data_IF_832797082058
#
_entry.id   IF_832797082058
#
_cell.length_a   1.000
_cell.length_b   1.000
_cell.length_c   1.000
_cell.angle_alpha   90.00
_cell.angle_beta   90.00
_cell.angle_gamma   90.00
#
_symmetry.space_group_name_H-M   'P 1'
#
loop_
_entity.id
_entity.type
_entity.pdbx_description
1 polymer ?
#
# COMPACT_ATOMS: atom_id res chain seq x y z
N UNK A 1 56.64 -17.44 -57.29
CA UNK A 1 55.42 -17.12 -58.53
C UNK A 1 54.24 -16.54 -57.29
N UNK A 2 53.61 -16.49 -58.02
CA UNK A 2 52.34 -15.87 -59.10
C UNK A 2 50.78 -15.67 -58.79
N UNK A 3 50.16 -14.16 -58.74
CA UNK A 3 49.23 -13.71 -59.96
C UNK A 3 47.78 -14.24 -59.87
N UNK A 4 46.98 -13.07 -59.87
CA UNK A 4 45.87 -13.03 -59.90
C UNK A 4 44.71 -12.54 -58.72
N UNK A 5 44.20 -11.55 -59.16
CA UNK A 5 43.61 -10.47 -59.85
C UNK A 5 42.19 -10.56 -59.72
N UNK A 6 41.43 -9.76 -60.09
CA UNK A 6 39.81 -9.31 -60.06
C UNK A 6 38.63 -8.75 -59.05
N UNK A 7 38.79 -7.04 -58.59
CA UNK A 7 38.18 -6.41 -59.73
C UNK A 7 36.74 -6.80 -59.28
N UNK A 8 35.75 -5.47 -58.73
CA UNK A 8 34.14 -5.25 -58.84
C UNK A 8 33.39 -4.98 -57.66
N UNK A 9 32.95 -3.82 -57.20
CA UNK A 9 32.33 -3.49 -57.51
C UNK A 9 30.94 -3.35 -56.60
N UNK A 10 30.74 -2.67 -55.32
CA UNK A 10 30.02 -1.38 -55.62
C UNK A 10 28.68 -1.46 -55.53
N UNK A 11 28.00 -1.46 -54.12
CA UNK A 11 26.73 -0.60 -54.41
C UNK A 11 25.64 -0.85 -53.26
N UNK A 12 25.82 -0.25 -52.38
CA UNK A 12 24.35 0.44 -51.60
C UNK A 12 24.52 -0.13 -50.20
N UNK A 13 24.06 0.49 -49.29
CA UNK A 13 23.04 1.07 -48.20
C UNK A 13 22.20 -0.04 -47.87
N UNK A 14 22.28 -0.26 -46.56
CA UNK A 14 21.13 -0.81 -45.62
C UNK A 14 21.38 -0.27 -44.20
N UNK A 15 21.06 0.81 -43.82
CA UNK A 15 20.73 1.43 -42.90
C UNK A 15 19.88 1.15 -42.06
N UNK A 16 20.49 -0.18 -40.81
CA UNK A 16 19.65 -1.05 -40.20
C UNK A 16 19.11 -0.23 -39.14
N UNK A 17 18.05 0.19 -39.14
CA UNK A 17 16.91 0.68 -38.58
C UNK A 17 16.69 -0.28 -37.21
N UNK A 18 17.75 -0.23 -36.20
CA UNK A 18 17.58 -0.61 -34.58
C UNK A 18 16.22 0.18 -33.95
N UNK A 19 15.42 -0.17 -34.74
CA UNK A 19 13.76 -0.18 -33.73
C UNK A 19 13.98 -0.87 -32.35
N UNK A 20 14.52 -0.20 -31.69
CA UNK A 20 14.90 -0.48 -30.21
C UNK A 20 13.31 0.32 -29.71
N UNK A 21 12.41 -1.18 -29.76
CA UNK A 21 11.22 -0.82 -29.03
C UNK A 21 11.87 -1.27 -27.48
N UNK A 22 12.04 -0.05 -27.07
CA UNK A 22 12.18 -0.58 -25.58
C UNK A 22 10.73 -0.01 -25.29
N UNK A 23 9.71 -1.03 -25.25
CA UNK A 23 8.77 -0.86 -24.48
C UNK A 23 9.13 -0.91 -23.13
N UNK A 24 9.63 0.15 -22.75
CA UNK A 24 10.21 0.63 -21.12
C UNK A 24 8.69 0.01 -21.10
N UNK A 25 8.17 -0.99 -20.30
CA UNK A 25 7.23 -1.14 -19.44
C UNK A 25 6.87 -0.68 -18.59
N UNK A 26 6.41 0.63 -18.60
CA UNK A 26 5.74 1.25 -17.91
C UNK A 26 4.91 0.63 -17.30
N UNK A 27 5.32 -0.36 -16.35
CA UNK A 27 4.59 -0.76 -14.86
C UNK A 27 3.54 0.18 -14.33
N UNK A 28 2.96 0.61 -15.08
CA UNK A 28 1.64 1.35 -14.69
C UNK A 28 1.40 0.78 -13.07
N UNK A 29 1.71 1.93 -12.29
CA UNK A 29 1.32 1.32 -10.89
C UNK A 29 0.16 1.20 -11.14
N UNK A 30 -0.43 -0.28 -10.52
CA UNK A 30 -2.11 -0.11 -11.01
C UNK A 30 -2.52 0.19 -9.79
N UNK A 31 -3.20 1.54 -10.11
CA UNK A 31 -3.88 2.76 -9.56
C UNK A 31 -5.02 1.84 -8.63
N UNK A 32 -5.22 1.81 -7.83
CA UNK A 32 -6.67 1.43 -6.89
C UNK A 32 -7.67 2.89 -7.00
N UNK A 33 -8.57 1.83 -7.61
CA UNK A 33 -9.59 2.29 -8.09
C UNK A 33 -10.39 2.58 -6.44
N UNK A 34 -10.29 3.63 -5.58
CA UNK A 34 -11.03 3.64 -4.44
C UNK A 34 -12.77 4.46 -4.40
N UNK A 35 -13.02 4.75 -5.94
CA UNK A 35 -13.97 5.57 -6.05
C UNK A 35 -14.98 4.14 -6.23
N UNK A 36 -14.92 2.88 -6.06
CA UNK A 36 -15.78 1.51 -5.92
C UNK A 36 -15.41 0.94 -4.36
N UNK A 37 -17.05 1.54 -3.30
CA UNK A 37 -17.23 1.19 -1.90
C UNK A 37 -17.42 0.31 -1.57
N UNK A 38 -17.21 -1.16 -1.38
CA UNK A 38 -17.67 -2.52 -0.83
C UNK A 38 -18.10 -2.58 0.14
N UNK A 39 -18.83 -3.31 1.04
CA UNK A 39 -19.38 -3.87 2.36
C UNK A 39 -18.29 -4.45 3.18
N UNK A 40 -17.98 -4.26 4.56
CA UNK A 40 -17.36 -4.64 5.23
C UNK A 40 -17.33 -6.21 5.32
N UNK A 41 -18.35 -6.47 5.20
CA UNK A 41 -19.25 -8.08 5.18
C UNK A 41 -18.37 -8.86 4.33
N UNK A 42 -18.43 -8.26 2.77
CA UNK A 42 -18.04 -8.24 2.04
C UNK A 42 -16.35 -8.84 1.67
N UNK A 43 -15.33 -7.57 2.62
CA UNK A 43 -13.95 -7.57 3.38
C UNK A 43 -14.06 -9.08 3.62
N UNK A 44 -14.83 -9.50 5.37
CA UNK A 44 -14.84 -10.44 5.54
C UNK A 44 -14.88 -11.87 4.21
N UNK A 45 -15.68 -12.27 3.81
CA UNK A 45 -15.91 -12.75 2.47
C UNK A 45 -14.60 -13.59 1.63
N UNK A 46 -13.86 -12.16 1.43
CA UNK A 46 -12.87 -12.15 0.66
C UNK A 46 -11.22 -12.77 1.36
N UNK A 47 -11.23 -12.10 2.69
CA UNK A 47 -10.63 -12.46 3.29
C UNK A 47 -10.33 -14.22 3.71
N UNK A 48 -11.89 -14.20 3.86
CA UNK A 48 -11.76 -16.06 4.36
C UNK A 48 -11.77 -17.02 3.10
N UNK A 49 -11.76 -15.92 1.80
CA UNK A 49 -11.86 -16.86 0.31
C UNK A 49 -10.54 -17.20 0.01
N UNK A 50 -9.17 -16.12 0.68
CA UNK A 50 -8.20 -16.25 0.20
C UNK A 50 -7.25 -16.17 1.25
N UNK A 51 -7.78 -16.98 2.37
CA UNK A 51 -6.96 -17.60 3.68
C UNK A 51 -5.96 -19.07 2.93
N UNK A 52 -4.68 -18.65 3.23
CA UNK A 52 -3.64 -19.92 3.01
C UNK A 52 -3.28 -19.36 1.68
N UNK A 53 -4.46 -19.19 1.03
CA UNK A 53 -3.79 -19.23 -0.74
C UNK A 53 -2.33 -18.45 -0.96
N UNK A 54 -1.37 -18.49 -2.05
CA UNK A 54 -0.74 -17.49 -2.23
C UNK A 54 -0.65 -16.37 -2.52
N UNK A 55 0.42 -15.25 -2.31
CA UNK A 55 0.24 -14.12 -1.58
C UNK A 55 0.15 -12.98 -2.40
N UNK A 56 -0.03 -13.52 -4.39
CA UNK A 56 -0.91 -12.60 -5.03
C UNK A 56 -1.85 -12.64 -4.83
N UNK A 57 -3.18 -13.35 -3.96
CA UNK A 57 -4.25 -13.21 -3.92
C UNK A 57 -4.98 -12.03 -2.93
N UNK A 58 -3.58 -11.72 -1.73
CA UNK A 58 -4.16 -10.65 -1.48
C UNK A 58 -4.59 -9.17 -2.46
N UNK A 59 -4.18 -9.13 -3.28
CA UNK A 59 -4.36 -8.26 -4.14
C UNK A 59 -6.11 -8.17 -4.34
N UNK A 60 -6.70 -9.14 -4.25
CA UNK A 60 -8.52 -9.20 -3.90
C UNK A 60 -8.73 -7.91 -2.55
N UNK A 61 -8.33 -7.61 -1.93
CA UNK A 61 -8.89 -7.04 -0.54
C UNK A 61 -8.06 -5.31 -1.18
N UNK A 62 -7.18 -4.79 -2.03
CA UNK A 62 -6.84 -3.78 -2.48
C UNK A 62 -8.25 -3.06 -3.52
N UNK A 63 -8.82 -2.32 -2.19
CA UNK A 63 -9.85 -1.53 -2.06
C UNK A 63 -10.65 -0.95 -1.07
N UNK A 64 -12.04 0.32 -1.20
CA UNK A 64 -12.68 0.53 0.05
C UNK A 64 -13.57 0.01 0.39
N UNK A 65 -13.60 -0.32 1.72
CA UNK A 65 -14.39 -1.17 2.74
C UNK A 65 -15.28 -0.12 3.58
N UNK A 66 -16.54 -0.32 3.53
CA UNK A 66 -17.58 0.50 4.69
C UNK A 66 -17.51 -0.47 5.76
N UNK A 67 -17.71 0.02 6.65
CA UNK A 67 -17.69 -0.49 7.92
C UNK A 67 -19.51 0.24 7.79
N UNK A 68 -20.20 -0.35 7.96
CA UNK A 68 -21.60 -0.01 8.13
C UNK A 68 -22.10 0.54 9.78
N UNK A 69 -22.02 -0.24 10.35
CA UNK A 69 -22.42 -0.24 11.82
C UNK A 69 -21.14 0.90 12.76
N UNK A 70 -19.92 1.10 12.64
CA UNK A 70 -18.96 1.96 13.23
C UNK A 70 -19.34 3.18 11.97
N UNK A 71 -19.23 3.27 11.47
CA UNK A 71 -19.48 4.57 10.16
C UNK A 71 -17.66 4.93 9.90
N UNK A 72 -17.37 4.06 9.20
CA UNK A 72 -15.99 4.12 9.11
C UNK A 72 -15.48 3.51 7.55
N UNK A 73 -14.79 4.25 6.72
CA UNK A 73 -14.01 3.16 5.85
C UNK A 73 -12.75 2.87 5.77
N UNK A 74 -12.51 1.91 5.35
CA UNK A 74 -11.07 0.88 5.38
C UNK A 74 -10.86 1.19 4.12
N UNK A 75 -9.80 1.56 3.91
CA UNK A 75 -8.92 1.83 2.66
C UNK A 75 -8.04 0.91 2.84
N UNK A 76 -7.67 0.39 1.76
CA UNK A 76 -6.44 -0.84 2.01
C UNK A 76 -5.44 -0.88 0.53
N UNK A 77 -4.49 0.13 0.75
CA UNK A 77 -3.54 -0.03 -0.24
C UNK A 77 -3.03 -0.98 -1.14
N UNK A 78 -1.99 -1.15 -1.85
CA UNK A 78 -1.67 -2.60 -2.28
C UNK A 78 -0.98 -3.12 -0.81
N UNK A 79 -1.20 -4.17 -1.30
CA UNK A 79 -1.35 -5.46 -0.28
C UNK A 79 0.30 -5.52 -0.80
N UNK A 80 1.17 -6.71 0.44
CA UNK A 80 2.22 -6.91 0.21
C UNK A 80 2.53 -8.08 -0.93
N UNK A 81 3.48 -8.36 -1.79
CA UNK A 81 3.26 -9.38 -3.09
C UNK A 81 4.00 -10.50 -2.36
N UNK A 82 4.87 -10.29 -0.93
CA UNK A 82 5.43 -11.26 -0.35
C UNK A 82 5.94 -11.34 0.79
N UNK A 83 6.18 -12.06 1.75
CA UNK A 83 6.24 -11.98 3.21
C UNK A 83 7.07 -10.85 3.47
N UNK A 84 7.86 -10.27 2.89
CA UNK A 84 9.25 -9.34 3.35
C UNK A 84 8.87 -8.21 2.55
N UNK A 85 7.74 -7.83 1.31
CA UNK A 85 7.37 -6.44 1.48
C UNK A 85 7.45 -5.80 2.25
N UNK A 86 7.91 -4.47 2.07
CA UNK A 86 7.12 -3.51 2.82
C UNK A 86 5.74 -3.51 2.97
N UNK A 87 5.12 -3.50 4.59
CA UNK A 87 3.76 -3.88 5.12
C UNK A 87 2.82 -2.54 3.98
N UNK A 88 1.49 -4.12 4.29
CA UNK A 88 0.06 -2.92 3.72
C UNK A 88 0.18 -2.13 4.01
N UNK A 89 -0.22 -0.60 3.72
CA UNK A 89 -0.87 0.79 3.61
C UNK A 89 -2.21 0.79 4.08
N UNK A 90 -2.58 0.72 4.91
CA UNK A 90 -4.11 0.95 5.19
C UNK A 90 -4.48 2.64 5.60
N UNK A 91 -5.32 3.07 5.03
CA UNK A 91 -6.28 4.22 6.06
C UNK A 91 -7.68 4.01 6.44
N UNK A 92 -8.01 4.69 6.97
CA UNK A 92 -9.54 4.73 7.85
C UNK A 92 -9.87 6.49 7.48
N UNK A 93 -11.23 6.33 6.64
CA UNK A 93 -11.87 7.44 6.89
C UNK A 93 -13.19 7.57 7.59
N UNK A 94 -12.87 8.61 8.91
CA UNK A 94 -14.58 8.57 9.35
C UNK A 94 -14.93 10.23 9.02
N UNK A 95 -16.41 9.98 8.60
CA UNK A 95 -16.74 11.06 8.34
C UNK A 95 -16.90 12.33 9.91
N UNK A 96 -16.98 13.67 9.22
CA UNK A 96 -17.17 14.40 10.38
C UNK A 96 -18.37 14.01 11.12
N UNK A 97 -19.46 13.57 10.84
CA UNK A 97 -20.73 12.88 11.18
C UNK A 97 -20.60 12.19 12.30
N UNK A 98 -19.70 11.33 12.00
CA UNK A 98 -19.57 10.17 13.19
C UNK A 98 -18.34 10.96 13.96
N UNK A 99 -17.15 11.72 13.54
CA UNK A 99 -16.15 11.83 14.18
C UNK A 99 -16.60 12.52 15.61
N UNK A 100 -17.75 13.42 15.25
CA UNK A 100 -18.24 14.89 16.35
C UNK A 100 -16.96 15.68 16.85
N UNK A 101 -16.01 16.12 16.42
CA UNK A 101 -14.92 16.53 16.19
C UNK A 101 -15.37 17.56 16.46
N UNK A 102 -15.19 18.89 18.10
CA UNK A 102 -15.44 20.42 17.82
C UNK A 102 -15.38 21.03 16.59
N UNK A 103 -15.83 21.46 15.96
CA UNK A 103 -14.91 22.26 14.90
C UNK A 103 -14.48 23.57 15.07
N UNK A 104 -14.57 23.85 16.28
CA UNK A 104 -13.15 25.18 17.08
C UNK A 104 -12.13 24.06 16.86
N UNK A 105 -11.58 22.78 17.14
CA UNK A 105 -10.54 21.86 16.71
C UNK A 105 -10.03 21.93 15.84
N UNK A 106 -10.41 22.39 14.66
CA UNK A 106 -9.65 22.25 13.63
C UNK A 106 -10.10 23.54 12.37
N UNK A 107 -10.52 24.80 13.27
CA UNK A 107 -11.11 25.75 12.22
C UNK A 107 -9.74 26.29 11.92
N UNK A 108 -8.23 26.47 12.31
CA UNK A 108 -7.35 27.31 11.79
C UNK A 108 -6.66 26.29 11.45
N UNK A 109 -5.82 26.53 10.61
CA UNK A 109 -4.61 25.49 10.34
C UNK A 109 -3.70 24.86 11.63
N UNK A 110 -3.42 25.73 12.44
CA UNK A 110 -2.78 25.40 13.34
C UNK A 110 -3.48 24.29 14.54
N UNK A 111 -4.93 24.47 14.12
CA UNK A 111 -5.44 23.55 15.51
C UNK A 111 -5.68 22.40 14.75
N UNK A 112 -5.99 22.17 13.56
CA UNK A 112 -6.46 21.49 12.86
C UNK A 112 -4.55 20.71 12.81
N UNK A 113 -3.44 20.88 12.43
CA UNK A 113 -2.32 20.14 12.87
C UNK A 113 -2.73 19.30 14.40
N UNK A 114 -2.59 20.54 15.40
CA UNK A 114 -2.57 19.92 16.60
C UNK A 114 -3.71 19.02 17.21
N UNK A 115 -4.85 19.01 16.38
CA UNK A 115 -5.89 17.90 16.38
C UNK A 115 -5.89 16.35 16.19
N UNK A 116 -4.66 16.75 14.76
CA UNK A 116 -4.21 15.49 13.98
C UNK A 116 -3.30 15.30 14.97
N UNK A 117 -2.32 15.33 15.38
CA UNK A 117 -1.44 15.08 16.49
C UNK A 117 -1.96 14.61 17.60
N UNK A 118 -3.21 15.15 18.30
CA UNK A 118 -3.47 14.69 19.27
C UNK A 118 -4.36 13.27 18.88
N UNK A 119 -4.99 12.97 17.89
CA UNK A 119 -5.69 12.22 17.33
C UNK A 119 -4.42 11.02 17.19
N UNK A 120 -3.54 11.25 16.64
CA UNK A 120 -2.80 9.93 16.14
C UNK A 120 -1.53 9.54 17.98
N UNK A 121 -1.39 10.89 18.47
CA UNK A 121 -1.01 10.39 19.96
C UNK A 121 -2.02 9.32 20.77
N UNK A 122 -3.18 9.23 20.69
CA UNK A 122 -4.60 8.95 21.16
C UNK A 122 -3.95 7.20 20.61
N UNK A 123 -4.22 7.48 19.33
CA UNK A 123 -4.35 5.89 18.40
C UNK A 123 -2.74 5.15 18.41
N UNK A 124 -1.88 5.71 18.59
CA UNK A 124 -0.52 4.91 19.03
C UNK A 124 -0.48 4.48 20.65
N UNK A 125 -0.95 5.36 21.17
CA UNK A 125 -1.44 5.02 22.98
C UNK A 125 -2.22 3.63 22.97
N UNK A 126 -3.47 3.41 22.21
CA UNK A 126 -4.09 2.67 22.20
C UNK A 126 -3.73 1.54 21.64
N UNK A 127 -3.19 1.65 20.08
CA UNK A 127 -2.65 0.29 19.73
C UNK A 127 -1.07 -0.45 20.61
N UNK A 128 -0.84 0.44 21.57
CA UNK A 128 -0.21 -0.45 22.62
C UNK A 128 -0.57 -0.82 23.98
N UNK A 129 -1.75 -0.08 23.90
CA UNK A 129 -2.16 -0.43 25.37
C UNK A 129 -3.09 -2.18 25.10
N UNK A 130 -3.41 -2.51 23.34
CA UNK A 130 -3.98 -3.43 22.93
C UNK A 130 -3.11 -5.02 22.81
N UNK A 131 -1.23 -3.89 22.31
CA UNK A 131 -0.55 -4.75 22.21
C UNK A 131 -0.44 -5.41 20.69
N UNK A 132 -1.05 -3.89 19.49
CA UNK A 132 -1.21 -4.14 18.11
C UNK A 132 -0.08 -3.73 17.66
N UNK A 133 0.89 -3.85 18.13
CA UNK A 133 2.46 -3.68 17.90
C UNK A 133 3.15 -4.92 17.90
N UNK A 134 2.66 -5.68 18.12
CA UNK A 134 3.53 -7.47 18.30
C UNK A 134 2.63 -8.34 17.34
N UNK A 135 4.15 -8.93 16.58
CA UNK A 135 3.60 -9.99 15.89
C UNK A 135 3.08 -10.99 16.56
N UNK A 136 2.17 -11.84 16.15
CA UNK A 136 1.24 -13.05 16.79
C UNK A 136 2.18 -14.28 16.75
N UNK A 137 3.78 -14.01 16.39
CA UNK A 137 4.66 -14.99 16.41
C UNK A 137 4.71 -14.44 17.54
N UNK A 138 5.27 -15.07 18.44
CA UNK A 138 6.16 -14.90 20.02
C UNK A 138 7.56 -14.74 19.51
N UNK A 139 8.35 -14.38 20.35
CA UNK A 139 9.89 -14.28 20.37
C UNK A 139 10.63 -16.11 19.58
N UNK A 140 9.68 -16.83 20.06
CA UNK A 140 9.97 -18.32 20.19
C UNK A 140 9.48 -19.12 18.34
N UNK A 141 8.73 -18.24 17.74
CA UNK A 141 7.93 -18.58 16.18
C UNK A 141 9.10 -18.03 15.16
N UNK A 142 9.28 -20.01 14.71
CA UNK A 142 10.10 -20.51 13.43
C UNK A 142 9.22 -19.42 12.26
N UNK A 143 10.13 -19.53 10.96
CA UNK A 143 9.87 -19.14 9.54
C UNK A 143 8.02 -19.15 9.43
N UNK A 144 7.96 -20.61 9.98
CA UNK A 144 6.12 -20.97 9.79
C UNK A 144 5.20 -20.44 11.30
N UNK A 145 5.75 -19.78 11.96
CA UNK A 145 4.57 -19.50 12.77
C UNK A 145 3.83 -18.57 11.93
N UNK A 146 2.66 -18.30 13.21
CA UNK A 146 1.60 -17.46 12.83
C UNK A 146 2.27 -16.42 12.54
N UNK A 147 2.21 -15.37 11.29
CA UNK A 147 2.67 -13.90 11.00
C UNK A 147 0.94 -13.16 10.99
N UNK A 148 1.19 -12.20 11.67
CA UNK A 148 0.36 -11.02 11.52
C UNK A 148 -0.05 -10.11 12.86
N UNK A 149 -0.77 -9.10 13.06
CA UNK A 149 -1.16 -8.50 14.63
C UNK A 149 -0.53 -7.32 14.30
N UNK A 150 0.69 -7.23 13.25
CA UNK A 150 1.93 -6.06 13.89
C UNK A 150 1.02 -4.71 12.76
N UNK A 151 0.26 -3.77 13.66
CA UNK A 151 0.03 -2.51 13.55
C UNK A 151 1.01 -1.99 13.60
N UNK A 152 1.29 -1.05 12.88
CA UNK A 152 2.81 0.06 12.60
C UNK A 152 2.01 1.46 12.65
N UNK A 153 1.85 2.50 13.20
CA UNK A 153 1.26 3.98 12.97
C UNK A 153 2.59 4.67 13.17
N UNK A 154 2.97 5.91 12.67
CA UNK A 154 4.01 6.47 13.11
C UNK A 154 3.66 6.63 14.42
N UNK A 155 4.71 6.66 14.99
CA UNK A 155 5.57 6.95 17.01
C UNK A 155 5.36 8.56 16.72
N UNK A 156 4.26 8.99 17.04
CA UNK A 156 4.58 11.30 17.52
C UNK A 156 6.05 11.12 17.90
N UNK A 157 6.62 12.27 17.72
CA UNK A 157 7.78 12.63 19.08
C UNK A 157 7.10 14.12 19.89
N UNK A 158 8.07 14.51 20.11
CA UNK A 158 7.41 15.52 21.48
C UNK A 158 7.63 16.86 20.54
N UNK A 159 7.69 16.91 19.34
CA UNK A 159 6.73 17.99 18.29
C UNK A 159 5.41 17.90 17.87
N UNK A 160 4.81 18.93 17.89
CA UNK A 160 3.68 18.41 16.84
C UNK A 160 4.00 19.44 15.39
N UNK A 161 4.02 18.38 14.46
CA UNK A 161 4.41 18.50 13.18
C UNK A 161 3.23 17.83 12.31
N UNK A 162 3.28 18.76 11.38
CA UNK A 162 1.97 18.52 9.96
C UNK A 162 2.59 16.85 9.26
N UNK A 163 1.69 16.38 9.49
CA UNK A 163 1.83 14.66 9.21
C UNK A 163 0.86 13.97 7.55
#
# INVERSE_FOLDING_TARGET
GGRGSGRGGGGRRNDGDHNSNSSSSQRSARTIDYSKVDSYSNLLHTIHRIDGKSYPAYHDIEAAWKHENEGFTLMIGRAQSDPFAAPTRCRIVVPSVTARLPKEAYLTRIRAVACADYINRQFHAYCLSLRANQSVSGESGGWSGPKGGDLQINCPGQHVLEQ
#
